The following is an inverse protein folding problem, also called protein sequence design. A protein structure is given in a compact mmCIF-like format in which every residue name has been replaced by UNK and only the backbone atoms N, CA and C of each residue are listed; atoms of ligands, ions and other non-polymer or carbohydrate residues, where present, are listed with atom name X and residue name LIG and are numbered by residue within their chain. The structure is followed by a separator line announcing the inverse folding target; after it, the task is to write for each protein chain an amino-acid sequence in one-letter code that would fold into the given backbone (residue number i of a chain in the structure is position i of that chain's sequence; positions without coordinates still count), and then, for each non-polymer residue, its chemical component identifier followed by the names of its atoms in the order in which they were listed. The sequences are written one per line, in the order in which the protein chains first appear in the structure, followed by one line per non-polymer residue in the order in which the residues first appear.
data_IF_658868119151
#
_entry.id   IF_658868119151
#
_cell.length_a   1.000
_cell.length_b   1.000
_cell.length_c   1.000
_cell.angle_alpha   90.00
_cell.angle_beta   90.00
_cell.angle_gamma   90.00
#
_symmetry.space_group_name_H-M   'P 1'
#
loop_
_entity.id
_entity.type
_entity.pdbx_description
1 polymer ?
#
# COMPACT_ATOMS: atom_id res chain seq x y z
N UNK A 1 -0.92 50.27 52.83
CA UNK A 1 -1.52 49.12 53.46
C UNK A 1 -2.42 48.95 52.72
N UNK A 2 -2.86 48.00 51.93
CA UNK A 2 -3.49 47.07 50.37
C UNK A 2 -4.87 47.95 50.74
N UNK A 3 -5.50 48.27 49.22
CA UNK A 3 -6.21 46.87 48.16
C UNK A 3 -5.91 46.88 47.09
N UNK A 4 -5.82 46.18 46.21
CA UNK A 4 -6.15 45.14 45.34
C UNK A 4 -7.86 46.09 43.83
N UNK A 5 -6.93 45.73 42.71
CA UNK A 5 -7.33 45.64 41.59
C UNK A 5 -8.81 46.47 41.10
N UNK A 6 -8.42 46.59 39.54
CA UNK A 6 -9.65 46.27 38.75
C UNK A 6 -8.93 45.80 36.96
N UNK A 7 -8.98 44.48 36.59
CA UNK A 7 -8.81 44.25 35.08
C UNK A 7 -9.30 44.63 34.02
N UNK A 8 -8.11 45.10 33.17
CA UNK A 8 -8.76 44.95 31.20
C UNK A 8 -7.92 43.93 31.05
N UNK A 9 -8.09 42.95 30.71
CA UNK A 9 -7.76 41.61 30.02
C UNK A 9 -8.31 42.06 28.70
N UNK A 10 -7.84 42.49 27.52
CA UNK A 10 -8.22 42.86 26.22
C UNK A 10 -7.82 41.67 25.80
N UNK A 11 -9.00 40.51 26.06
CA UNK A 11 -8.88 39.31 24.59
C UNK A 11 -8.89 39.54 23.21
N UNK A 12 -8.02 39.40 22.44
CA UNK A 12 -7.97 39.57 21.29
C UNK A 12 -7.99 37.95 20.36
N UNK A 13 -9.30 37.70 20.18
CA UNK A 13 -9.47 36.32 19.68
C UNK A 13 -8.85 36.61 18.20
N UNK A 14 -7.81 35.90 17.89
CA UNK A 14 -7.45 35.62 16.71
C UNK A 14 -7.69 34.11 15.91
N UNK A 15 -8.97 34.05 15.29
CA UNK A 15 -9.47 33.04 14.86
C UNK A 15 -8.69 32.39 13.39
N UNK A 16 -7.74 31.71 13.74
CA UNK A 16 -6.81 30.62 13.27
C UNK A 16 -7.50 29.46 12.66
N UNK A 17 -8.26 29.81 11.70
CA UNK A 17 -9.05 28.55 10.87
C UNK A 17 -7.70 27.72 10.64
N UNK A 18 -7.61 26.54 11.28
CA UNK A 18 -6.09 25.58 10.73
C UNK A 18 -7.30 24.89 9.68
N UNK A 19 -6.66 25.29 8.73
CA UNK A 19 -6.71 24.23 7.69
C UNK A 19 -6.13 22.85 7.72
N UNK A 20 -6.33 22.02 8.42
CA UNK A 20 -6.26 20.76 7.86
C UNK A 20 -5.63 19.75 6.70
N UNK A 21 -4.35 19.73 6.51
CA UNK A 21 -4.07 19.03 5.10
C UNK A 21 -5.19 17.87 5.01
N UNK A 22 -6.06 17.35 4.22
CA UNK A 22 -6.66 16.49 4.10
C UNK A 22 -5.60 15.47 3.34
N UNK A 23 -5.56 14.78 4.63
CA UNK A 23 -4.93 12.90 4.47
C UNK A 23 -5.39 12.17 3.39
N UNK A 24 -5.56 12.95 1.86
CA UNK A 24 -5.89 11.86 1.13
C UNK A 24 -4.61 10.70 0.94
N UNK A 25 -4.71 9.16 1.06
CA UNK A 25 -3.92 8.36 0.89
C UNK A 25 -2.92 8.50 -0.43
N UNK A 26 -2.10 8.99 -0.64
CA UNK A 26 -1.25 9.17 -1.89
C UNK A 26 -1.27 7.46 -2.13
N UNK A 27 -2.24 7.59 -3.46
CA UNK A 27 -2.50 6.45 -4.11
C UNK A 27 -0.86 6.00 -4.94
N UNK A 28 -0.16 5.23 -3.93
CA UNK A 28 1.09 4.36 -4.33
C UNK A 28 0.88 3.39 -5.89
N UNK A 29 1.66 4.01 -7.11
CA UNK A 29 1.94 3.25 -8.09
C UNK A 29 2.81 2.15 -8.37
N UNK A 30 2.34 0.96 -8.68
CA UNK A 30 4.06 0.01 -9.01
C UNK A 30 3.60 -0.78 -9.73
N UNK A 31 4.53 -0.68 -10.81
CA UNK A 31 4.43 -1.72 -11.88
C UNK A 31 4.77 -3.23 -11.11
N UNK A 32 3.64 -4.25 -11.25
CA UNK A 32 4.12 -5.03 -11.14
C UNK A 32 4.70 -6.35 -12.30
N UNK A 33 5.70 -7.11 -12.08
CA UNK A 33 6.32 -7.92 -13.09
C UNK A 33 6.58 -9.19 -12.44
N UNK A 34 6.33 -10.04 -13.54
CA UNK A 34 6.63 -11.43 -13.20
C UNK A 34 7.74 -12.19 -13.70
N UNK A 35 8.35 -13.18 -12.95
CA UNK A 35 9.22 -13.85 -13.38
C UNK A 35 9.40 -15.01 -13.97
N UNK A 36 8.62 -15.11 -14.88
CA UNK A 36 8.13 -16.77 -15.44
C UNK A 36 9.05 -18.02 -15.55
N UNK A 37 10.20 -17.85 -15.33
CA UNK A 37 11.33 -18.67 -15.26
C UNK A 37 12.20 -18.57 -13.78
N UNK A 38 11.48 -17.83 -12.45
CA UNK A 38 11.75 -17.70 -11.34
C UNK A 38 10.73 -17.90 -10.24
N UNK A 39 11.15 -17.61 -9.19
CA UNK A 39 9.89 -18.07 -8.15
C UNK A 39 9.46 -16.89 -7.15
N UNK A 40 9.96 -15.66 -8.33
CA UNK A 40 9.33 -14.48 -7.46
C UNK A 40 9.19 -13.30 -8.12
N UNK A 41 8.34 -11.89 -8.52
CA UNK A 41 7.65 -11.30 -8.43
C UNK A 41 8.03 -9.98 -8.17
N UNK A 42 8.21 -8.95 -8.69
CA UNK A 42 8.99 -7.33 -8.92
C UNK A 42 7.95 -6.62 -8.83
N UNK A 43 8.31 -5.75 -7.50
CA UNK A 43 7.66 -4.25 -7.44
C UNK A 43 8.37 -3.29 -7.92
N UNK A 44 8.27 -2.35 -9.19
CA UNK A 44 9.25 -1.64 -9.87
C UNK A 44 8.41 -0.21 -9.39
N UNK A 45 8.68 0.71 -9.07
CA UNK A 45 8.39 2.28 -9.00
C UNK A 45 8.57 3.33 -10.53
N UNK A 46 7.69 3.17 -10.93
CA UNK A 46 7.61 3.96 -12.42
C UNK A 46 7.77 5.63 -12.24
N UNK A 47 8.05 6.10 -11.60
CA UNK A 47 9.16 7.23 -11.57
C UNK A 47 10.22 7.53 -11.04
N UNK A 48 10.84 6.24 -11.02
CA UNK A 48 12.53 5.82 -10.70
C UNK A 48 12.89 4.69 -11.52
N UNK A 49 12.24 3.73 -11.95
CA UNK A 49 12.56 2.15 -13.23
C UNK A 49 13.47 1.40 -11.78
N UNK A 50 13.34 1.75 -10.26
CA UNK A 50 13.91 0.59 -8.92
C UNK A 50 12.99 -0.54 -8.98
N UNK A 51 13.24 -1.48 -8.74
CA UNK A 51 12.82 -2.59 -7.41
C UNK A 51 12.57 -1.93 -5.75
N UNK A 52 11.24 -2.18 -5.89
CA UNK A 52 10.94 -1.41 -4.55
C UNK A 52 10.46 -2.42 -3.61
N UNK A 53 10.11 -3.69 -4.15
CA UNK A 53 9.56 -4.82 -3.27
C UNK A 53 10.16 -6.04 -4.13
N UNK A 54 9.63 -7.32 -3.41
CA UNK A 54 9.23 -8.52 -4.35
C UNK A 54 8.65 -9.23 -3.13
N UNK A 55 8.01 -10.03 -4.46
CA UNK A 55 6.73 -11.28 -3.70
C UNK A 55 7.63 -12.36 -4.15
N UNK A 56 7.43 -13.52 -3.03
CA UNK A 56 8.39 -14.68 -3.34
C UNK A 56 7.62 -15.80 -3.00
N UNK A 57 8.41 -16.81 -3.42
CA UNK A 57 7.42 -18.33 -3.16
C UNK A 57 6.38 -18.81 -3.97
N UNK A 58 6.03 -18.38 -5.27
CA UNK A 58 5.36 -18.33 -6.22
C UNK A 58 6.29 -18.56 -7.85
N UNK A 59 6.35 -19.95 -7.67
CA UNK A 59 7.08 -20.84 -8.73
C UNK A 59 6.50 -20.98 -10.06
N UNK A 60 7.52 -20.47 -11.40
CA UNK A 60 6.73 -20.13 -12.65
C UNK A 60 5.63 -19.37 -12.91
N UNK A 61 5.10 -18.42 -12.40
CA UNK A 61 4.46 -17.20 -12.40
C UNK A 61 4.72 -16.67 -13.33
N UNK A 62 2.89 -16.79 -14.10
CA UNK A 62 3.20 -16.13 -15.36
C UNK A 62 1.84 -14.90 -15.42
N UNK A 63 0.70 -15.15 -15.06
CA UNK A 63 -0.20 -14.04 -14.93
C UNK A 63 0.00 -13.25 -13.72
N UNK A 64 -1.21 -12.13 -13.97
CA UNK A 64 -0.98 -10.99 -12.43
C UNK A 64 -2.13 -10.36 -12.69
N UNK A 65 -2.90 -10.54 -11.78
CA UNK A 65 -3.89 -9.48 -11.70
C UNK A 65 -4.32 -8.51 -9.55
N UNK A 66 -4.39 -7.58 -10.01
CA UNK A 66 -4.70 -6.64 -8.87
C UNK A 66 -6.35 -6.15 -8.62
N UNK A 67 -6.13 -6.01 -7.27
CA UNK A 67 -7.42 -5.56 -6.66
C UNK A 67 -7.71 -4.18 -6.80
N UNK A 68 -8.70 -3.62 -7.01
CA UNK A 68 -9.07 -2.17 -7.38
C UNK A 68 -8.14 -1.62 -6.20
N UNK A 69 -8.66 -1.75 -4.78
CA UNK A 69 -8.24 -1.29 -3.79
C UNK A 69 -6.71 -1.50 -3.36
N UNK A 70 -5.81 -2.38 -4.28
CA UNK A 70 -4.80 -2.73 -4.05
C UNK A 70 -4.45 -3.54 -2.77
N UNK A 71 -5.67 -4.36 -2.07
CA UNK A 71 -5.39 -4.87 -0.98
C UNK A 71 -4.58 -6.55 -1.19
N UNK A 72 -5.27 -7.04 -2.34
CA UNK A 72 -4.80 -8.28 -2.87
C UNK A 72 -4.18 -8.19 -4.17
N UNK A 73 -3.18 -9.37 -4.67
CA UNK A 73 -2.64 -9.48 -5.66
C UNK A 73 -3.12 -11.06 -6.02
N UNK A 74 -3.31 -11.80 -7.46
CA UNK A 74 -3.80 -12.77 -7.51
C UNK A 74 -2.58 -12.83 -8.92
N UNK A 75 -2.02 -14.70 -8.30
CA UNK A 75 -0.38 -14.62 -9.49
C UNK A 75 -1.12 -16.09 -9.71
N UNK A 76 -1.15 -16.70 -11.13
CA UNK A 76 -0.99 -17.68 -11.31
C UNK A 76 0.67 -18.72 -10.95
N UNK A 77 0.39 -19.64 -10.59
CA UNK A 77 1.44 -20.57 -10.16
C UNK A 77 1.47 -21.67 -10.75
N UNK A 78 2.33 -21.96 -12.13
CA UNK A 78 2.37 -23.06 -13.02
C UNK A 78 2.73 -24.57 -12.33
N UNK A 79 3.49 -24.62 -11.03
CA UNK A 79 4.12 -25.17 -10.11
C UNK A 79 3.31 -26.34 -9.67
N UNK A 80 2.77 -24.91 -8.96
CA UNK A 80 1.47 -26.07 -8.19
C UNK A 80 0.00 -25.97 -8.53
N UNK A 81 -0.22 -25.63 -9.62
CA UNK A 81 -1.56 -25.69 -10.60
C UNK A 81 -2.46 -25.01 -9.71
N UNK A 82 -2.15 -23.52 -8.92
CA UNK A 82 -2.98 -22.57 -8.26
C UNK A 82 -2.78 -21.34 -8.91
N UNK A 83 -3.98 -20.62 -8.36
CA UNK A 83 -3.71 -19.37 -8.02
C UNK A 83 -3.71 -19.10 -6.97
N UNK A 84 -2.34 -17.94 -6.65
CA UNK A 84 -2.14 -17.85 -5.31
C UNK A 84 -2.34 -16.08 -4.95
N UNK A 85 -3.19 -15.78 -3.91
CA UNK A 85 -3.49 -14.55 -3.18
C UNK A 85 -2.46 -14.20 -2.14
N UNK A 86 -2.38 -13.12 -2.63
CA UNK A 86 -1.10 -12.11 -2.29
C UNK A 86 -1.69 -11.30 -0.99
N UNK A 87 -1.09 -10.78 -0.69
CA UNK A 87 -1.83 -9.52 0.69
C UNK A 87 -1.14 -8.47 0.01
N UNK A 88 -1.73 -7.18 -0.60
CA UNK A 88 -1.52 -6.27 -1.02
C UNK A 88 -0.33 -5.47 -0.03
N UNK A 89 -0.64 -5.70 1.39
CA UNK A 89 -0.22 -4.98 2.80
C UNK A 89 1.41 -5.13 2.76
N UNK A 90 1.00 -6.29 2.86
CA UNK A 90 2.39 -7.62 3.69
C UNK A 90 3.58 -8.37 2.35
N UNK A 91 2.79 -8.26 1.25
CA UNK A 91 3.26 -9.04 -0.05
C UNK A 91 3.83 -10.60 0.40
N UNK A 92 2.61 -11.21 0.92
CA UNK A 92 2.66 -12.48 1.46
C UNK A 92 1.76 -13.10 0.72
N UNK A 93 2.04 -14.80 0.61
CA UNK A 93 1.03 -15.51 -0.15
C UNK A 93 -0.07 -15.86 1.66
N UNK A 94 -0.97 -15.26 0.94
CA UNK A 94 -2.26 -15.77 2.12
C UNK A 94 -3.12 -17.02 1.65
N UNK A 95 -3.25 -17.53 0.32
CA UNK A 95 -4.33 -18.46 0.19
C UNK A 95 -3.60 -18.61 -0.69
N UNK A 96 -3.98 -20.26 -1.35
CA UNK A 96 -4.16 -21.21 -3.14
C UNK A 96 -5.42 -21.44 -3.43
N UNK A 97 -5.50 -21.13 -4.51
CA UNK A 97 -6.74 -21.79 -4.84
C UNK A 97 -6.21 -22.80 -6.27
N UNK A 98 -6.79 -23.83 -5.91
CA UNK A 98 -5.87 -24.80 -7.31
C UNK A 98 -7.01 -24.42 -8.17
N UNK A 99 -6.28 -24.92 -9.35
CA UNK A 99 -7.26 -24.74 -10.47
C UNK A 99 -7.63 -26.42 -10.90
N UNK A 100 -7.94 -26.50 -12.02
CA UNK A 100 -8.54 -27.56 -12.72
C UNK A 100 -7.90 -28.22 -13.93
N UNK A 101 -7.44 -27.56 -14.04
CA UNK A 101 -6.59 -27.72 -15.78
C UNK A 101 -4.74 -28.15 -15.79
#
# INVERSE_FOLDING_TARGET
METVVSKRFLFLVVSAVLALPSLTAARTIRIVQTNAAGDNIHLVDPATNKVVAEITGIEVNHGAAVAPDGSRFYFSNEADHTLDVVSGKTLRVTHKIALSG
#
